data_IF_087765926840
#
_entry.id   IF_087765926840
#
_cell.length_a   1.000
_cell.length_b   1.000
_cell.length_c   1.000
_cell.angle_alpha   90.00
_cell.angle_beta   90.00
_cell.angle_gamma   90.00
#
_symmetry.space_group_name_H-M   'P 1'
#
loop_
_entity.id
_entity.type
_entity.pdbx_description
1 polymer ?
#
# COMPACT_ATOMS: atom_id res chain seq x y z
N UNK A 1 13.27 28.94 -7.55
CA UNK A 1 13.89 27.87 -8.26
C UNK A 1 14.37 27.45 -7.16
N UNK A 2 13.99 26.13 -7.24
CA UNK A 2 14.60 24.98 -6.15
C UNK A 2 15.46 23.93 -6.94
N UNK A 3 16.38 23.82 -7.49
CA UNK A 3 16.95 23.16 -7.84
C UNK A 3 17.95 22.19 -6.83
N UNK A 4 16.61 20.82 -6.38
CA UNK A 4 16.95 19.88 -5.74
C UNK A 4 17.26 18.56 -6.45
N UNK A 5 18.26 18.51 -7.14
CA UNK A 5 18.84 17.54 -7.65
C UNK A 5 18.98 16.25 -7.44
N UNK A 6 17.83 15.45 -6.73
CA UNK A 6 17.59 14.00 -6.08
C UNK A 6 16.57 13.83 -7.14
N UNK A 7 16.68 12.45 -7.83
CA UNK A 7 15.52 11.86 -8.47
C UNK A 7 14.55 11.89 -8.09
N UNK A 8 14.00 12.59 -8.99
CA UNK A 8 12.19 12.33 -8.81
C UNK A 8 11.93 11.30 -9.38
N UNK A 9 11.62 10.13 -8.42
CA UNK A 9 11.24 9.06 -8.54
C UNK A 9 9.97 9.00 -8.26
N UNK A 10 8.89 8.60 -8.96
CA UNK A 10 7.85 8.06 -7.97
C UNK A 10 7.76 6.59 -7.07
N UNK A 11 7.44 6.91 -6.08
CA UNK A 11 7.94 5.41 -5.10
C UNK A 11 6.58 5.10 -4.68
N UNK A 12 6.22 3.53 -4.07
CA UNK A 12 5.78 3.27 -3.52
C UNK A 12 5.99 2.74 -2.28
N UNK A 13 5.62 3.68 -1.53
CA UNK A 13 5.85 3.38 -0.51
C UNK A 13 5.24 2.02 0.79
N UNK A 14 4.20 2.31 1.07
CA UNK A 14 3.35 0.74 0.70
C UNK A 14 2.08 0.57 0.29
N UNK A 15 1.85 -0.59 -0.64
CA UNK A 15 0.59 -1.13 -1.36
C UNK A 15 -0.80 -0.82 -0.06
N UNK A 16 -1.85 -0.68 -0.50
CA UNK A 16 -2.87 -1.30 0.25
C UNK A 16 -3.13 -2.41 0.82
N UNK A 17 -3.15 -3.53 2.20
CA UNK A 17 -3.57 -4.24 2.02
C UNK A 17 -5.13 -4.77 1.42
N UNK A 18 -4.43 -5.96 0.54
CA UNK A 18 -5.87 -6.58 -0.03
C UNK A 18 -6.36 -5.60 -1.24
N UNK A 19 -5.85 -4.51 -1.57
CA UNK A 19 -6.05 -3.86 -2.25
C UNK A 19 -5.37 -4.32 -3.77
N UNK A 20 -5.94 -3.95 -4.75
CA UNK A 20 -5.67 -4.03 -6.31
C UNK A 20 -4.00 -3.99 -6.57
N UNK A 21 -3.49 -2.94 -5.95
CA UNK A 21 -1.41 -2.76 -6.00
C UNK A 21 -1.27 -4.34 -5.08
N UNK A 22 -1.17 -4.77 -4.14
CA UNK A 22 -1.13 -6.04 -3.58
C UNK A 22 -1.37 -7.21 -4.01
N UNK A 23 -2.78 -7.32 -4.64
CA UNK A 23 -3.05 -8.53 -5.90
C UNK A 23 -2.21 -8.90 -6.69
N UNK A 24 -2.31 -7.43 -7.83
CA UNK A 24 -1.42 -7.04 -8.73
C UNK A 24 0.25 -7.88 -8.76
N UNK A 25 0.60 -7.46 -7.15
CA UNK A 25 2.47 -7.77 -6.61
C UNK A 25 2.94 -6.49 -6.61
N UNK A 26 2.58 -5.58 -6.84
CA UNK A 26 3.42 -3.94 -6.47
C UNK A 26 3.66 -4.32 -5.06
N UNK A 27 5.10 -3.70 -4.53
CA UNK A 27 5.23 -4.16 -3.17
C UNK A 27 6.27 -2.38 -3.01
N UNK A 28 6.19 -2.55 -1.71
CA UNK A 28 7.37 -1.86 -0.87
C UNK A 28 8.54 -1.34 -1.46
N UNK A 29 9.09 0.17 -2.22
CA UNK A 29 10.00 0.38 -2.64
C UNK A 29 10.05 0.14 -4.02
N UNK A 30 9.26 -0.36 -4.52
CA UNK A 30 9.18 -0.09 -5.97
C UNK A 30 9.13 1.00 -6.80
N UNK A 31 9.92 1.23 -7.78
CA UNK A 31 9.55 2.81 -8.71
C UNK A 31 8.81 2.25 -10.00
N UNK A 32 7.84 3.29 -9.73
CA UNK A 32 6.80 3.26 -10.91
C UNK A 32 6.95 4.11 -11.81
N UNK A 33 8.28 4.23 -13.23
CA UNK A 33 8.40 5.05 -14.15
C UNK A 33 7.59 5.04 -15.40
N UNK A 34 6.39 4.13 -15.50
CA UNK A 34 5.24 4.79 -16.45
C UNK A 34 4.09 4.57 -15.72
N UNK A 35 2.78 5.28 -16.46
CA UNK A 35 1.77 4.63 -15.71
C UNK A 35 0.98 5.17 -17.41
N UNK A 36 0.49 3.73 -17.85
CA UNK A 36 -0.29 3.54 -19.53
C UNK A 36 0.48 3.99 -20.62
N UNK A 37 1.97 3.88 -19.89
CA UNK A 37 3.08 3.88 -21.02
C UNK A 37 3.86 5.58 -20.85
N UNK A 38 2.79 6.60 -20.00
CA UNK A 38 3.29 7.97 -20.11
C UNK A 38 4.67 7.32 -18.77
N UNK A 39 6.10 8.26 -19.30
CA UNK A 39 6.83 8.53 -18.14
C UNK A 39 6.41 8.97 -16.61
N UNK A 40 7.19 8.63 -16.02
CA UNK A 40 6.22 9.35 -14.70
C UNK A 40 7.31 10.17 -14.03
N UNK A 41 8.84 10.61 -14.83
CA UNK A 41 10.09 11.13 -14.41
C UNK A 41 9.18 13.07 -15.20
N UNK A 42 8.19 12.37 -15.84
CA UNK A 42 7.92 14.21 -16.23
C UNK A 42 6.59 14.77 -15.61
N UNK A 43 6.05 13.70 -15.05
CA UNK A 43 4.57 13.97 -13.86
C UNK A 43 4.69 14.63 -12.85
N UNK A 44 3.76 15.20 -12.12
CA UNK A 44 3.94 16.01 -11.35
C UNK A 44 2.97 14.51 -10.03
N UNK A 45 3.38 14.37 -8.94
CA UNK A 45 2.41 13.59 -7.73
C UNK A 45 0.88 13.47 -7.81
N UNK A 46 0.41 15.08 -8.38
CA UNK A 46 -0.97 14.66 -8.88
C UNK A 46 -1.57 14.73 -9.93
N UNK A 47 -0.53 14.66 -11.25
CA UNK A 47 -1.07 14.11 -12.59
C UNK A 47 -0.64 12.62 -12.85
N UNK A 48 0.12 12.22 -11.57
CA UNK A 48 0.57 10.66 -11.55
C UNK A 48 -0.61 10.11 -10.95
N UNK A 49 -1.32 10.55 -9.87
CA UNK A 49 -2.28 10.21 -9.32
C UNK A 49 -3.55 10.06 -10.16
N UNK A 50 -3.94 11.28 -10.74
CA UNK A 50 -4.64 11.59 -11.64
C UNK A 50 -4.88 10.05 -12.79
N UNK A 51 -3.74 10.29 -13.38
CA UNK A 51 -3.71 8.90 -14.07
C UNK A 51 -3.92 7.28 -13.44
N UNK A 52 -3.60 7.54 -12.07
CA UNK A 52 -4.01 5.78 -11.37
C UNK A 52 -5.60 5.76 -11.45
N UNK A 53 -5.83 7.11 -11.02
CA UNK A 53 -7.28 6.97 -10.65
C UNK A 53 -8.21 7.20 -11.84
N UNK A 54 -9.78 5.96 -12.19
CA UNK A 54 -10.32 6.15 -13.03
C UNK A 54 -11.79 5.45 -12.91
N UNK A 55 -12.38 4.86 -14.21
CA UNK A 55 -13.27 4.35 -14.01
C UNK A 55 -13.40 2.70 -13.07
N UNK A 56 -14.05 2.79 -12.02
CA UNK A 56 -14.15 1.34 -11.32
C UNK A 56 -14.31 0.17 -12.72
N UNK A 57 -13.54 -0.86 -12.26
CA UNK A 57 -13.54 -1.89 -12.86
C UNK A 57 -12.45 -1.74 -14.42
N UNK A 58 -12.24 -0.86 -14.55
CA UNK A 58 -11.05 -0.23 -15.73
C UNK A 58 -9.81 -0.91 -15.38
N UNK A 59 -9.03 -0.85 -16.15
CA UNK A 59 -7.49 -2.09 -15.93
C UNK A 59 -6.46 -0.53 -16.02
N UNK A 60 -5.55 -0.19 -15.17
CA UNK A 60 -4.01 0.46 -15.40
C UNK A 60 -2.93 0.08 -15.44
N UNK A 61 -2.43 -0.01 -16.16
CA UNK A 61 -0.78 -0.42 -16.48
C UNK A 61 0.54 0.20 -16.41
N UNK A 62 1.01 -0.31 -14.73
CA UNK A 62 2.29 0.18 -14.87
C UNK A 62 3.31 -0.56 -15.15
N UNK A 63 4.41 0.36 -15.41
CA UNK A 63 5.82 0.07 -15.74
C UNK A 63 6.78 -0.25 -14.09
N UNK A 64 6.70 -0.76 -13.42
CA UNK A 64 7.99 -0.49 -12.38
C UNK A 64 9.13 -1.47 -12.06
N UNK A 65 9.69 -1.04 -11.27
CA UNK A 65 11.23 -1.16 -11.40
C UNK A 65 11.88 -1.42 -9.90
N UNK A 66 11.87 -2.71 -9.57
CA UNK A 66 12.26 -2.95 -8.16
C UNK A 66 13.25 -2.69 -7.34
N UNK A 67 14.47 -2.57 -8.05
CA UNK A 67 15.74 -2.54 -7.50
C UNK A 67 16.15 -1.45 -8.73
N UNK A 68 17.28 -0.37 -8.59
CA UNK A 68 17.76 0.30 -9.23
C UNK A 68 18.54 0.13 -10.55
N UNK A 69 19.12 -1.29 -10.24
CA UNK A 69 19.61 -2.25 -10.85
C UNK A 69 18.46 -3.28 -12.23
N UNK A 70 17.73 -3.63 -11.73
CA UNK A 70 16.06 -4.23 -12.28
C UNK A 70 15.64 -4.21 -13.30
N UNK A 71 15.20 -4.78 -14.62
CA UNK A 71 14.52 -4.23 -15.36
C UNK A 71 13.22 -3.99 -14.95
N UNK A 72 12.68 -2.92 -15.69
CA UNK A 72 11.37 -2.95 -15.66
C UNK A 72 10.20 -3.72 -15.92
N UNK A 73 9.03 -3.80 -15.15
CA UNK A 73 8.00 -5.24 -14.85
C UNK A 73 6.96 -4.29 -15.44
N UNK A 74 5.84 -4.46 -16.42
CA UNK A 74 4.76 -4.48 -16.65
C UNK A 74 3.94 -5.06 -15.69
N UNK A 75 2.85 -4.49 -14.54
CA UNK A 75 1.92 -4.62 -14.15
C UNK A 75 0.93 -4.50 -14.43
N UNK A 76 -0.42 -5.06 -14.67
CA UNK A 76 -1.61 -4.59 -15.03
C UNK A 76 -2.62 -4.83 -13.87
N UNK A 77 -3.44 -3.73 -13.21
CA UNK A 77 -4.38 -3.33 -11.96
C UNK A 77 -5.53 -3.47 -12.58
N UNK A 78 -7.09 -3.81 -12.02
CA UNK A 78 -7.46 -3.24 -11.83
C UNK A 78 -8.25 -2.34 -11.02
N UNK A 79 -8.71 -1.60 -11.53
CA UNK A 79 -9.33 -0.50 -10.73
C UNK A 79 -10.39 -0.94 -9.67
N UNK A 80 -10.60 -0.46 -8.67
CA UNK A 80 -11.75 -1.17 -7.73
C UNK A 80 -11.62 0.01 -6.88
N UNK A 81 -12.99 -0.03 -6.36
CA UNK A 81 -13.80 0.66 -5.01
C UNK A 81 -13.51 0.11 -3.97
N UNK A 82 -12.09 0.51 -3.25
CA UNK A 82 -11.85 -0.20 -1.71
C UNK A 82 -12.64 0.30 -0.59
N UNK A 83 -13.21 -0.07 0.63
CA UNK A 83 -13.64 0.01 1.84
C UNK A 83 -12.57 -0.24 2.54
N UNK A 84 -11.25 0.62 2.80
CA UNK A 84 -10.65 0.43 3.54
C UNK A 84 -10.63 0.27 5.02
N UNK A 85 -10.66 -1.01 5.63
CA UNK A 85 -11.34 -1.22 7.41
C UNK A 85 -9.80 -0.82 7.92
N UNK A 86 -9.58 0.28 8.89
CA UNK A 86 -8.32 0.60 9.31
C UNK A 86 -8.10 -0.29 10.26
N UNK A 87 -8.79 -1.03 11.59
CA UNK A 87 -8.44 -2.11 12.36
C UNK A 87 -9.17 -3.13 12.17
N UNK A 88 -8.40 -4.11 12.79
CA UNK A 88 -8.61 -5.53 12.70
C UNK A 88 -8.57 -5.77 13.89
N UNK A 89 -9.33 -6.30 15.09
CA UNK A 89 -9.22 -6.78 16.24
C UNK A 89 -9.31 -8.63 16.35
N UNK A 90 -8.82 -9.29 17.23
CA UNK A 90 -8.75 -10.49 17.28
C UNK A 90 -8.90 -11.04 18.60
N UNK A 91 -9.12 -11.91 19.36
CA UNK A 91 -9.49 -12.42 20.60
C UNK A 91 -8.70 -13.96 20.52
N UNK A 92 -7.18 -13.85 21.22
CA UNK A 92 -6.72 -15.38 21.08
C UNK A 92 -6.81 -15.84 22.22
N UNK A 93 -7.80 -16.85 22.15
CA UNK A 93 -8.12 -17.59 23.51
C UNK A 93 -6.70 -19.22 23.88
N UNK A 94 -5.95 -19.06 23.22
CA UNK A 94 -4.52 -20.16 23.57
C UNK A 94 -3.79 -19.49 23.25
N UNK A 95 -3.13 -18.80 24.12
CA UNK A 95 -1.38 -18.06 24.25
C UNK A 95 -0.64 -18.51 24.86
N UNK A 96 0.61 -19.03 24.19
CA UNK A 96 1.52 -20.32 24.58
C UNK A 96 1.81 -19.21 25.52
N UNK A 97 2.58 -19.86 26.83
CA UNK A 97 3.13 -19.21 28.09
C UNK A 97 4.17 -18.19 27.72
N UNK A 98 4.64 -18.63 26.14
CA UNK A 98 6.28 -17.56 26.01
C UNK A 98 5.88 -16.29 25.52
N UNK A 99 4.44 -15.64 25.50
CA UNK A 99 3.86 -14.18 24.96
C UNK A 99 4.43 -13.29 25.64
N UNK A 100 5.27 -12.63 25.54
CA UNK A 100 5.78 -11.73 26.53
C UNK A 100 6.66 -12.02 27.41
N UNK A 101 7.35 -11.15 27.93
CA UNK A 101 8.71 -11.55 28.60
C UNK A 101 8.26 -12.10 29.81
N UNK A 102 7.69 -12.13 30.58
CA UNK A 102 6.49 -12.71 31.53
C UNK A 102 5.93 -13.93 31.12
N UNK A 103 5.74 -14.45 30.22
CA UNK A 103 4.58 -15.14 29.96
C UNK A 103 3.20 -14.66 30.27
N UNK A 104 2.36 -15.14 30.10
CA UNK A 104 0.97 -14.70 29.81
C UNK A 104 -0.17 -15.54 30.02
N UNK A 105 -0.51 -16.12 31.10
CA UNK A 105 -1.76 -17.23 30.98
C UNK A 105 -2.70 -16.07 31.59
N UNK A 106 -3.32 -16.50 30.09
CA UNK A 106 -5.33 -15.90 29.74
C UNK A 106 -5.47 -15.35 28.56
N UNK A 107 -6.44 -14.44 28.05
CA UNK A 107 -6.97 -14.17 26.77
C UNK A 107 -5.97 -13.16 26.57
N UNK A 108 -5.37 -13.24 24.86
CA UNK A 108 -4.70 -11.93 24.75
C UNK A 108 -5.14 -11.38 23.66
N UNK A 109 -5.93 -10.08 23.20
CA UNK A 109 -6.07 -8.96 22.10
C UNK A 109 -5.37 -8.53 21.45
N UNK A 110 -5.51 -9.15 20.36
CA UNK A 110 -4.85 -8.73 19.32
C UNK A 110 -5.11 -7.80 18.48
N UNK A 111 -4.43 -6.19 18.29
CA UNK A 111 -5.07 -5.28 17.52
C UNK A 111 -4.42 -5.19 16.21
N UNK A 112 -4.73 -4.31 14.95
CA UNK A 112 -3.84 -4.32 13.88
C UNK A 112 -4.28 -3.04 13.48
N UNK A 113 -3.45 -1.94 13.62
CA UNK A 113 -4.35 -0.52 12.66
C UNK A 113 -3.19 -0.66 11.57
N UNK A 114 -4.00 -1.15 10.17
CA UNK A 114 -3.43 -1.12 8.90
C UNK A 114 -3.16 0.00 8.15
N UNK A 115 -4.37 1.03 8.46
CA UNK A 115 -4.32 2.46 8.31
C UNK A 115 -4.65 3.71 9.11
N UNK A 116 -4.36 4.82 8.95
CA UNK A 116 -4.91 5.66 9.65
C UNK A 116 -6.37 7.07 8.52
N UNK A 117 -7.03 6.41 8.52
CA UNK A 117 -8.35 7.07 8.10
C UNK A 117 -9.77 7.88 8.60
N UNK A 118 -10.76 8.46 8.45
CA UNK A 118 -11.62 8.93 9.14
C UNK A 118 -12.59 7.98 10.08
N UNK A 119 -12.44 6.82 10.02
CA UNK A 119 -13.11 5.60 10.82
C UNK A 119 -12.19 5.13 11.13
N UNK A 120 -10.41 5.50 11.78
CA UNK A 120 -10.12 4.67 12.14
C UNK A 120 -10.64 4.30 14.19
N UNK A 121 -10.50 5.80 14.47
CA UNK A 121 -11.14 6.09 15.75
C UNK A 121 -12.58 5.90 16.50
N UNK A 122 -13.44 4.90 15.00
CA UNK A 122 -14.77 4.82 15.34
C UNK A 122 -14.33 3.38 15.48
N UNK A 123 -13.58 2.32 14.47
CA UNK A 123 -13.48 1.18 14.75
C UNK A 123 -11.90 0.53 15.76
N UNK A 124 -12.26 1.70 16.65
CA UNK A 124 -11.37 1.22 17.99
C UNK A 124 -12.89 1.28 18.96
N UNK A 125 -14.01 1.68 19.17
CA UNK A 125 -15.03 1.50 20.16
C UNK A 125 -16.23 0.54 20.27
N UNK A 126 -15.53 -0.44 19.19
CA UNK A 126 -16.24 -1.55 19.24
C UNK A 126 -15.69 -3.15 19.17
#
# INVERSE_FOLDING_TARGET
ADSASGERALRVVTPLPAGPAEAAGVRAGDTIVAIEGQPTEKLSLYEASDLLLGAEGSTVKLTVKRRSDGSPQDISLKRQALTVVPVNSSMCDKVAASVGPQGVDGLLAYVRVGTFNTQTAAAWRE
#
